data_IF_984638253232
#
_entry.id   IF_984638253232
#
_cell.length_a   1.000
_cell.length_b   1.000
_cell.length_c   1.000
_cell.angle_alpha   90.00
_cell.angle_beta   90.00
_cell.angle_gamma   90.00
#
_symmetry.space_group_name_H-M   'P 1'
#
loop_
_entity.id
_entity.type
_entity.pdbx_description
1 polymer ?
#
# COMPACT_ATOMS: atom_id res chain seq x y z
N UNK A 1 -15.93 -5.46 0.80
CA UNK A 1 -15.68 -6.00 -0.17
C UNK A 1 -15.95 -7.55 1.54
N UNK A 2 -15.76 -8.62 0.97
CA UNK A 2 -15.23 -9.83 1.19
C UNK A 2 -13.97 -10.35 2.21
N UNK A 3 -13.28 -9.19 2.00
CA UNK A 3 -11.56 -9.23 1.88
C UNK A 3 -11.57 -8.44 2.86
N UNK A 4 -9.86 -8.85 3.73
CA UNK A 4 -9.53 -7.47 4.90
C UNK A 4 -8.30 -7.27 3.69
N UNK A 5 -7.76 -5.78 3.99
CA UNK A 5 -6.39 -5.64 3.38
C UNK A 5 -5.71 -5.37 4.88
N UNK A 6 -4.10 -5.74 4.41
CA UNK A 6 -2.98 -5.23 5.54
C UNK A 6 -2.07 -4.57 4.64
N UNK A 7 -1.84 -3.11 4.99
CA UNK A 7 -0.38 -2.67 4.53
C UNK A 7 0.63 -2.76 5.09
N UNK A 8 1.63 -2.64 5.12
CA UNK A 8 2.85 -2.70 6.11
C UNK A 8 4.40 -3.08 5.63
N UNK A 9 4.80 -2.99 5.98
CA UNK A 9 6.49 -2.71 5.53
C UNK A 9 6.94 -4.01 6.35
N UNK A 10 7.54 -4.66 5.70
CA UNK A 10 8.96 -5.95 5.94
C UNK A 10 10.12 -6.11 5.08
N UNK A 11 11.02 -6.73 6.14
CA UNK A 11 12.54 -6.70 5.23
C UNK A 11 11.92 -8.05 4.36
N UNK A 12 12.61 -7.74 3.34
CA UNK A 12 12.78 -8.85 1.91
C UNK A 12 13.57 -9.75 1.91
N UNK A 13 13.25 -11.08 2.65
CA UNK A 13 14.07 -11.62 2.76
C UNK A 13 14.94 -12.80 2.29
N UNK A 14 14.18 -12.52 0.92
CA UNK A 14 14.34 -13.30 -0.82
C UNK A 14 15.39 -12.14 -1.04
N UNK A 15 15.29 -10.90 -1.26
CA UNK A 15 16.43 -10.27 -2.11
C UNK A 15 17.24 -10.15 -1.09
N UNK A 16 18.99 -10.35 -1.93
CA UNK A 16 20.10 -10.11 -0.98
C UNK A 16 20.11 -9.20 0.09
N UNK A 17 19.88 -8.15 -0.17
CA UNK A 17 20.07 -6.56 0.61
C UNK A 17 19.33 -6.82 1.90
N UNK A 18 18.11 -7.88 1.85
CA UNK A 18 16.73 -7.83 3.07
C UNK A 18 16.78 -6.38 3.35
N UNK A 19 16.11 -5.71 2.44
CA UNK A 19 16.21 -4.39 2.48
C UNK A 19 14.34 -4.16 3.06
N UNK A 20 13.94 -3.47 3.75
CA UNK A 20 12.62 -2.97 4.09
C UNK A 20 11.62 -2.89 2.64
N UNK A 21 10.84 -3.43 2.43
CA UNK A 21 9.69 -3.32 1.39
C UNK A 21 8.17 -3.03 1.79
N UNK A 22 7.40 -2.28 1.07
CA UNK A 22 6.12 -2.09 1.05
C UNK A 22 5.23 -3.27 0.80
N UNK A 23 4.28 -3.42 1.43
CA UNK A 23 3.43 -4.71 0.73
C UNK A 23 1.78 -4.53 1.33
N UNK A 24 0.94 -5.10 0.65
CA UNK A 24 -0.62 -5.04 0.81
C UNK A 24 -0.52 -6.49 0.93
N UNK A 25 -1.47 -7.23 1.75
CA UNK A 25 -1.69 -8.61 1.71
C UNK A 25 -3.30 -8.14 1.99
N UNK A 26 -4.08 -9.63 0.94
CA UNK A 26 -5.67 -9.39 1.07
C UNK A 26 -5.49 -11.06 1.60
N UNK A 27 -6.65 -11.21 2.83
CA UNK A 27 -7.06 -12.07 3.67
C UNK A 27 -8.68 -11.99 3.18
N UNK A 28 -8.81 -12.67 2.23
CA UNK A 28 -9.91 -13.58 2.87
C UNK A 28 -10.39 -14.58 3.59
N UNK A 29 -12.22 -13.61 4.46
CA UNK A 29 -12.48 -14.37 5.63
C UNK A 29 -12.83 -15.49 5.40
N UNK A 30 -11.66 -16.31 6.13
CA UNK A 30 -11.57 -18.25 6.01
C UNK A 30 -10.40 -18.59 5.21
N UNK A 31 -9.52 -18.23 5.15
CA UNK A 31 -8.06 -19.40 4.90
C UNK A 31 -7.18 -18.70 3.97
N UNK A 32 -7.08 -18.00 3.24
CA UNK A 32 -6.09 -17.65 2.13
C UNK A 32 -5.95 -16.54 2.54
N UNK A 33 -4.13 -16.18 2.37
CA UNK A 33 -4.05 -14.85 2.78
C UNK A 33 -2.86 -15.11 1.31
N UNK A 34 -2.84 -13.94 0.79
CA UNK A 34 -2.24 -13.70 -0.34
C UNK A 34 -1.10 -12.32 0.27
N UNK A 35 -0.23 -11.92 -0.24
CA UNK A 35 0.61 -11.37 -0.02
C UNK A 35 1.21 -10.49 -1.45
N UNK A 36 1.31 -9.31 -1.52
CA UNK A 36 1.43 -8.63 -3.04
C UNK A 36 2.42 -7.48 -2.77
N UNK A 37 3.67 -7.59 -3.29
CA UNK A 37 4.92 -6.79 -3.30
C UNK A 37 4.29 -5.30 -4.02
N UNK A 38 4.62 -4.21 -3.01
CA UNK A 38 4.56 -2.64 -3.81
C UNK A 38 5.53 -2.60 -4.59
N UNK A 39 5.46 -1.87 -5.77
CA UNK A 39 6.38 -1.13 -6.46
C UNK A 39 6.12 -0.03 -6.78
N UNK A 40 6.04 0.94 -5.82
CA UNK A 40 5.95 2.38 -5.93
C UNK A 40 7.64 3.18 -5.58
N UNK A 41 7.73 3.69 -6.67
CA UNK A 41 9.25 4.88 -6.08
C UNK A 41 9.42 4.88 -4.70
N UNK A 42 10.18 4.28 -3.90
CA UNK A 42 10.52 4.63 -2.74
C UNK A 42 10.14 4.03 -1.52
N UNK A 43 10.62 3.43 -0.50
CA UNK A 43 10.66 3.06 0.81
C UNK A 43 9.37 3.27 1.94
N UNK A 44 7.63 2.97 1.43
CA UNK A 44 6.94 3.55 2.14
C UNK A 44 6.64 4.08 3.51
N UNK A 45 5.92 4.69 3.55
CA UNK A 45 5.14 5.55 5.06
C UNK A 45 3.64 4.98 4.88
N UNK A 46 2.87 3.82 5.30
CA UNK A 46 2.05 3.94 3.91
C UNK A 46 0.62 4.72 5.05
N UNK A 47 -0.17 5.57 4.63
CA UNK A 47 -1.48 5.91 4.87
C UNK A 47 -2.70 5.66 3.84
N UNK A 48 -4.23 5.49 4.52
CA UNK A 48 -4.28 5.18 2.97
C UNK A 48 -6.14 6.36 3.56
N UNK A 49 -6.95 6.05 2.48
CA UNK A 49 -8.23 6.61 2.56
C UNK A 49 -9.08 5.84 1.57
N UNK A 50 -10.43 5.58 2.15
CA UNK A 50 -11.48 4.75 1.57
C UNK A 50 -12.03 6.07 0.56
N UNK A 51 -12.56 5.98 -0.43
CA UNK A 51 -13.69 6.10 -1.07
C UNK A 51 -13.49 7.19 -2.36
N UNK A 52 -13.94 6.97 -3.87
CA UNK A 52 -14.08 8.21 -4.88
C UNK A 52 -15.24 7.27 -5.48
N UNK A 53 -15.98 8.01 -6.19
CA UNK A 53 -17.43 7.52 -6.48
C UNK A 53 -17.48 7.07 -7.69
N UNK A 54 -16.46 6.55 -7.63
CA UNK A 54 -16.36 5.69 -9.17
C UNK A 54 -15.55 4.49 -8.81
N UNK A 55 -15.19 3.76 -8.36
CA UNK A 55 -14.46 2.57 -8.06
C UNK A 55 -13.40 2.72 -6.89
N UNK A 56 -13.37 1.55 -6.49
CA UNK A 56 -12.72 1.78 -4.54
C UNK A 56 -10.92 1.41 -5.41
N UNK A 57 -9.98 3.40 -4.88
CA UNK A 57 -8.94 2.87 -4.94
C UNK A 57 -8.78 3.53 -3.73
N UNK A 58 -6.77 2.98 -3.94
CA UNK A 58 -6.22 3.00 -2.45
C UNK A 58 -5.04 3.61 -2.44
N UNK A 59 -5.22 5.16 -1.70
CA UNK A 59 -4.13 6.37 -2.12
C UNK A 59 -2.93 6.16 -0.75
N UNK A 60 -2.09 5.52 -1.32
CA UNK A 60 -0.94 5.23 -0.78
C UNK A 60 0.82 6.46 -0.27
N UNK A 61 1.23 7.02 0.73
CA UNK A 61 2.22 7.64 0.94
C UNK A 61 3.34 6.72 0.99
N UNK A 62 4.41 7.44 0.61
CA UNK A 62 5.72 6.73 0.31
C UNK A 62 6.72 7.58 0.10
N UNK A 63 7.78 7.15 1.11
CA UNK A 63 9.05 8.83 1.81
C UNK A 63 10.48 8.26 1.05
N UNK A 64 11.19 8.91 1.23
CA UNK A 64 12.71 8.26 1.11
C UNK A 64 13.32 7.63 2.35
N UNK A 65 13.25 6.65 2.66
CA UNK A 65 14.28 6.05 4.19
C UNK A 65 15.77 5.90 3.40
N UNK A 66 16.83 6.79 4.25
CA UNK A 66 17.68 6.64 4.38
C UNK A 66 18.19 5.20 4.70
N UNK A 67 19.08 4.77 4.16
CA UNK A 67 19.64 2.97 4.70
C UNK A 67 19.94 3.26 6.21
N UNK A 68 19.01 2.03 6.83
CA UNK A 68 19.20 1.95 8.26
C UNK A 68 20.34 1.64 8.46
N UNK A 69 20.89 2.60 9.69
CA UNK A 69 22.33 1.90 10.29
C UNK A 69 21.72 1.23 11.51
N UNK A 70 21.88 -0.16 11.20
CA UNK A 70 21.32 -0.93 12.26
C UNK A 70 20.39 -1.18 13.02
N UNK A 71 19.68 -0.43 13.76
CA UNK A 71 18.90 -0.71 14.89
C UNK A 71 17.62 0.44 14.24
N UNK A 72 15.86 -0.90 14.89
CA UNK A 72 14.70 -0.37 14.82
C UNK A 72 14.76 0.60 15.69
N UNK A 73 13.83 2.02 16.05
CA UNK A 73 12.91 1.77 14.57
C UNK A 73 12.84 2.34 13.65
N UNK A 74 12.63 1.83 12.16
CA UNK A 74 13.00 2.86 10.87
C UNK A 74 12.61 4.51 11.29
N UNK A 75 13.53 4.62 11.14
CA UNK A 75 13.47 6.70 11.22
C UNK A 75 13.85 6.80 10.23
N UNK A 76 12.33 7.47 9.47
CA UNK A 76 12.32 8.90 8.57
C UNK A 76 13.95 9.34 8.97
N UNK A 77 14.65 9.60 7.61
CA UNK A 77 15.67 10.07 7.43
C UNK A 77 15.83 11.87 7.87
N UNK A 78 16.00 12.12 9.10
CA UNK A 78 16.30 13.48 9.32
C UNK A 78 17.30 14.30 8.81
N UNK A 79 18.23 13.44 7.65
CA UNK A 79 18.98 14.52 7.05
C UNK A 79 19.17 14.54 5.43
N UNK A 80 18.71 13.81 4.65
CA UNK A 80 18.49 13.52 3.01
C UNK A 80 17.98 13.90 2.26
N UNK A 81 17.57 14.85 1.71
CA UNK A 81 16.26 15.48 1.31
C UNK A 81 15.22 14.52 1.12
N UNK A 82 14.38 14.82 1.97
CA UNK A 82 12.63 13.46 2.39
C UNK A 82 12.41 14.18 1.14
N UNK A 83 12.44 12.81 -0.06
CA UNK A 83 10.83 13.29 -0.90
C UNK A 83 10.09 12.37 -0.67
N UNK A 84 8.99 12.86 -0.88
CA UNK A 84 7.78 11.83 -0.77
C UNK A 84 6.67 12.01 -1.71
N UNK A 85 6.37 10.78 -1.90
CA UNK A 85 5.21 10.56 -3.28
C UNK A 85 3.99 10.19 -3.29
N UNK A 86 2.57 10.46 -3.36
CA UNK A 86 1.57 9.61 -3.58
C UNK A 86 1.20 8.62 -4.76
N UNK A 87 0.54 7.56 -4.15
CA UNK A 87 0.62 6.65 -4.83
C UNK A 87 -1.15 6.43 -5.43
N UNK A 88 -1.54 5.80 -6.02
CA UNK A 88 -2.65 5.47 -6.27
C UNK A 88 -2.68 3.89 -6.55
N UNK A 89 -3.89 3.17 -5.99
CA UNK A 89 -3.55 1.54 -6.36
C UNK A 89 -4.86 1.12 -6.85
N UNK A 90 -5.67 1.20 -7.77
CA UNK A 90 -7.17 0.67 -7.70
C UNK A 90 -7.27 -0.69 -7.52
N UNK A 91 -8.30 -1.25 -6.52
CA UNK A 91 -8.46 -2.21 -5.97
C UNK A 91 -8.48 -3.41 -6.73
N UNK A 92 -9.19 -3.36 -7.73
CA UNK A 92 -9.20 -4.21 -9.00
C UNK A 92 -7.94 -4.24 -9.60
N UNK A 93 -6.89 -3.72 -9.52
CA UNK A 93 -5.69 -4.43 -9.64
C UNK A 93 -5.20 -5.18 -8.37
N UNK A 94 -5.38 -4.92 -7.30
CA UNK A 94 -4.51 -5.43 -6.28
C UNK A 94 -5.56 -7.35 -6.18
N UNK A 95 -6.17 -6.92 -6.35
CA UNK A 95 -7.57 -8.35 -6.25
C UNK A 95 -7.07 -9.22 -7.43
N UNK A 96 -7.10 -8.41 -8.66
CA UNK A 96 -6.71 -8.91 -10.17
C UNK A 96 -5.23 -9.79 -9.82
N UNK A 97 -4.45 -9.42 -9.35
CA UNK A 97 -3.09 -9.65 -8.94
C UNK A 97 -2.90 -10.79 -7.37
N UNK A 98 -3.65 -10.58 -6.88
CA UNK A 98 -3.86 -11.88 -5.86
C UNK A 98 -4.42 -12.53 -6.39
N UNK A 99 -5.58 -12.92 -7.28
CA UNK A 99 -6.31 -13.45 -7.95
C UNK A 99 -5.10 -14.26 -8.49
N UNK A 100 -4.25 -13.54 -9.48
CA UNK A 100 -3.59 -14.53 -10.79
C UNK A 100 -1.87 -14.87 -9.79
N UNK A 101 -1.52 -14.63 -8.34
CA UNK A 101 -0.69 -15.56 -8.11
C UNK A 101 -1.32 -16.76 -7.05
N UNK A 102 -2.34 -16.20 -6.76
CA UNK A 102 -3.49 -17.73 -5.99
C UNK A 102 -3.13 -18.97 -7.04
N UNK A 103 -4.26 -18.67 -7.97
CA UNK A 103 -3.94 -19.42 -9.13
C UNK A 103 -2.97 -20.08 -9.52
N UNK A 104 -2.20 -18.99 -10.16
CA UNK A 104 -0.85 -19.86 -10.44
C UNK A 104 0.04 -20.36 -9.42
N UNK A 105 -0.18 -20.31 -8.30
CA UNK A 105 0.30 -21.51 -6.26
C UNK A 105 -0.63 -22.60 -6.81
N UNK A 106 -1.77 -22.00 -6.84
CA UNK A 106 -2.74 -24.03 -7.17
C UNK A 106 -2.75 -24.21 -7.93
N UNK A 107 -2.45 -23.98 -9.19
CA UNK A 107 -2.60 -25.05 -10.63
C UNK A 107 -1.65 -25.27 -11.01
N UNK A 108 -0.38 -23.90 -11.31
CA UNK A 108 0.54 -24.67 -11.72
C UNK A 108 2.14 -24.29 -11.34
N UNK A 109 2.42 -24.87 -10.19
CA UNK A 109 3.23 -24.94 -9.59
C UNK A 109 4.54 -23.62 -9.05
N UNK A 110 3.47 -22.51 -9.12
CA UNK A 110 4.31 -21.14 -9.26
C UNK A 110 4.52 -20.23 -10.32
N UNK A 111 4.55 -20.42 -12.00
CA UNK A 111 5.20 -20.39 -13.05
C UNK A 111 3.37 -20.02 -13.86
N UNK A 112 3.58 -19.16 -14.27
CA UNK A 112 2.45 -18.60 -15.20
C UNK A 112 1.98 -19.57 -17.06
N UNK A 113 1.38 -19.61 -17.97
CA UNK A 113 1.98 -20.12 -19.03
C UNK A 113 3.02 -20.07 -19.81
N UNK A 114 3.71 -19.06 -19.38
CA UNK A 114 4.57 -18.93 -20.12
C UNK A 114 5.86 -19.36 -19.41
N UNK A 115 5.66 -19.86 -18.15
CA UNK A 115 6.79 -20.38 -17.52
C UNK A 115 7.78 -19.20 -16.57
N UNK A 116 7.38 -18.46 -16.47
CA UNK A 116 7.62 -16.90 -15.71
C UNK A 116 7.02 -17.23 -14.17
N UNK A 117 7.90 -17.00 -13.08
CA UNK A 117 7.55 -16.99 -12.22
C UNK A 117 6.92 -16.31 -11.25
N UNK A 118 5.33 -16.39 -11.33
CA UNK A 118 4.43 -15.29 -10.65
C UNK A 118 4.17 -15.72 -9.05
N UNK A 119 4.41 -16.60 -8.52
CA UNK A 119 3.33 -17.04 -7.12
C UNK A 119 5.01 -17.95 -5.91
N UNK A 120 5.36 -17.46 -5.03
CA UNK A 120 5.91 -18.29 -4.35
C UNK A 120 5.14 -18.43 -2.37
N UNK A 121 5.66 -19.25 -2.04
CA UNK A 121 5.36 -19.27 -0.52
C UNK A 121 6.62 -18.04 0.64
N UNK A 122 5.68 -17.23 1.52
CA UNK A 122 6.57 -16.67 1.95
C UNK A 122 6.82 -17.08 3.68
N UNK A 123 7.50 -16.50 4.54
CA UNK A 123 7.85 -16.90 6.23
C UNK A 123 8.52 -18.58 6.46
N UNK A 124 9.07 -18.65 5.04
CA UNK A 124 9.66 -19.89 5.34
C UNK A 124 8.38 -21.12 6.06
N UNK A 125 7.31 -21.17 5.94
CA UNK A 125 6.41 -22.02 5.98
C UNK A 125 6.12 -23.49 5.10
N UNK A 126 6.16 -24.74 5.95
CA UNK A 126 5.98 -25.63 5.23
C UNK A 126 4.61 -26.26 4.25
N UNK A 127 5.18 -25.49 2.91
CA UNK A 127 3.95 -25.45 2.18
C UNK A 127 4.94 -25.00 0.93
N UNK A 128 4.01 -25.45 -0.44
CA UNK A 128 4.64 -25.42 -1.92
C UNK A 128 3.53 -24.83 -2.31
N UNK A 129 3.73 -24.40 -3.45
CA UNK A 129 2.75 -24.17 -4.53
C UNK A 129 2.42 -25.89 -5.45
N UNK A 130 1.69 -26.06 -6.03
CA UNK A 130 1.20 -27.21 -6.13
C UNK A 130 0.67 -27.21 -7.75
N UNK A 131 0.29 -28.19 -8.19
CA UNK A 131 -0.55 -28.50 -9.88
C UNK A 131 -2.40 -29.03 -9.18
N UNK A 132 -3.17 -28.47 -8.18
CA UNK A 132 -4.40 -28.51 -8.14
C UNK A 132 -5.25 -28.73 -9.55
N UNK A 133 -6.66 -29.78 -9.55
CA UNK A 133 -7.75 -29.25 -10.41
C UNK A 133 -7.65 -28.00 -11.11
N UNK A 134 -8.20 -27.75 -12.03
CA UNK A 134 -8.02 -26.16 -12.69
C UNK A 134 -9.36 -26.01 -11.56
N UNK A 135 -10.33 -26.49 -11.14
CA UNK A 135 -11.52 -25.85 -11.18
C UNK A 135 -11.05 -25.33 -8.86
N UNK A 136 -10.25 -25.74 -8.72
CA UNK A 136 -9.75 -25.35 -7.41
C UNK A 136 -9.94 -23.55 -7.03
N UNK A 137 -9.84 -23.22 -7.88
CA UNK A 137 -9.46 -22.09 -7.45
C UNK A 137 -10.97 -21.27 -7.23
N UNK A 138 -11.94 -21.79 -8.34
CA UNK A 138 -13.45 -21.40 -8.14
C UNK A 138 -13.98 -22.33 -6.91
N UNK A 139 -13.55 -23.68 -6.68
CA UNK A 139 -14.49 -24.41 -5.72
C UNK A 139 -13.58 -23.62 -4.12
N UNK A 140 -12.57 -23.26 -4.20
CA UNK A 140 -12.09 -23.31 -3.07
C UNK A 140 -11.25 -21.53 -3.37
N UNK A 141 -12.36 -20.62 -3.64
CA UNK A 141 -11.62 -18.90 -3.39
C UNK A 141 -10.97 -18.55 -2.25
N UNK A 142 -11.47 -18.58 -1.09
CA UNK A 142 -10.31 -18.60 0.39
C UNK A 142 -9.30 -19.74 0.87
N UNK A 143 -9.52 -20.77 -0.27
CA UNK A 143 -8.55 -21.59 0.13
C UNK A 143 -9.12 -22.93 0.99
N UNK A 144 -8.36 -24.14 1.64
CA UNK A 144 -8.63 -25.12 2.11
C UNK A 144 -7.53 -25.51 2.85
N UNK A 145 -7.79 -26.98 3.60
CA UNK A 145 -6.86 -27.43 4.03
C UNK A 145 -5.67 -27.79 3.07
N UNK A 146 -6.37 -28.40 2.21
CA UNK A 146 -5.55 -28.97 1.14
C UNK A 146 -4.77 -28.21 0.06
N UNK A 147 -4.92 -26.79 0.32
CA UNK A 147 -4.21 -25.71 -0.76
C UNK A 147 -3.07 -25.17 0.00
N UNK A 148 -2.61 -24.40 -0.85
CA UNK A 148 -1.21 -23.58 -0.58
C UNK A 148 -1.24 -22.51 0.16
N UNK A 149 -0.64 -22.20 0.90
CA UNK A 149 -0.95 -20.76 1.82
C UNK A 149 0.27 -19.92 2.10
N UNK A 150 -0.21 -19.09 2.81
CA UNK A 150 0.72 -17.88 2.74
C UNK A 150 1.61 -17.50 1.56
N UNK A 151 0.91 -17.33 0.73
CA UNK A 151 1.37 -17.24 -0.80
C UNK A 151 1.57 -15.63 -1.33
N UNK A 152 2.89 -15.35 -1.77
CA UNK A 152 3.51 -14.15 -2.27
C UNK A 152 3.66 -14.41 -3.73
N UNK A 153 3.06 -12.71 -4.35
CA UNK A 153 3.46 -12.67 -5.81
C UNK A 153 5.42 -12.29 -5.72
N UNK A 154 5.49 -12.70 -6.63
CA UNK A 154 6.45 -12.64 -7.39
C UNK A 154 7.38 -11.38 -8.13
N UNK A 155 5.64 -11.21 -8.65
CA UNK A 155 5.25 -9.72 -9.16
C UNK A 155 4.75 -8.66 -8.88
N UNK A 156 5.62 -7.39 -8.85
CA UNK A 156 5.12 -6.61 -7.76
C UNK A 156 3.95 -5.87 -8.23
N UNK A 157 3.11 -5.11 -7.30
CA UNK A 157 1.98 -4.19 -8.28
C UNK A 157 2.88 -2.94 -8.17
N UNK A 158 3.37 -2.57 -9.56
CA UNK A 158 3.82 -1.83 -9.96
C UNK A 158 2.20 -0.15 -9.89
N UNK A 159 3.14 1.27 -9.28
CA UNK A 159 2.55 2.21 -9.44
C UNK A 159 2.67 3.22 -9.76
N UNK A 160 2.72 4.53 -10.68
CA UNK A 160 3.31 5.44 -10.84
C UNK A 160 2.80 6.77 -10.22
N UNK A 161 3.80 7.13 -9.17
CA UNK A 161 3.70 8.65 -8.38
C UNK A 161 2.73 9.49 -9.00
N UNK A 162 1.49 9.97 -8.26
CA UNK A 162 0.55 11.07 -9.28
C UNK A 162 0.57 12.25 -8.29
N UNK A 163 1.89 12.03 -7.16
CA UNK A 163 2.25 13.58 -6.70
C UNK A 163 3.58 13.40 -5.97
N UNK A 164 4.33 14.19 -6.08
CA UNK A 164 5.72 14.47 -5.17
C UNK A 164 5.88 15.46 -4.55
N UNK A 165 6.29 15.58 -3.56
CA UNK A 165 6.58 16.35 -2.51
C UNK A 165 7.99 16.68 -2.41
N UNK A 166 9.29 17.06 -2.86
CA UNK A 166 10.35 17.48 -2.49
C UNK A 166 10.37 18.42 -0.81
N UNK A 167 11.69 17.45 -0.09
CA UNK A 167 12.16 17.98 1.31
C UNK A 167 10.63 18.14 2.37
N UNK A 168 9.30 17.25 1.74
CA UNK A 168 8.50 16.84 3.09
C UNK A 168 8.61 15.26 2.74
N UNK A 169 8.52 14.94 4.32
CA UNK A 169 7.80 13.49 4.96
C UNK A 169 6.36 13.44 5.27
N UNK A 170 5.75 12.84 4.09
CA UNK A 170 3.97 12.58 4.83
C UNK A 170 4.23 11.45 5.34
N UNK A 171 3.51 11.72 6.67
CA UNK A 171 2.85 10.45 7.65
C UNK A 171 0.95 10.91 7.76
N UNK A 172 0.63 11.34 7.04
CA UNK A 172 -0.72 11.01 7.01
C UNK A 172 -1.93 11.07 6.04
N UNK A 173 -2.58 10.31 5.37
CA UNK A 173 -3.20 10.49 4.07
C UNK A 173 -4.89 10.42 4.15
N UNK A 174 -5.54 11.13 3.73
CA UNK A 174 -7.39 11.18 3.78
C UNK A 174 -7.44 12.03 2.83
N UNK A 175 -8.50 11.16 1.79
CA UNK A 175 -8.72 12.07 0.56
C UNK A 175 -10.18 11.60 0.35
N UNK A 176 -10.98 12.74 -0.04
CA UNK A 176 -12.44 12.95 -0.45
C UNK A 176 -12.85 13.06 -1.59
N UNK A 177 -13.90 13.26 -2.29
CA UNK A 177 -14.50 13.95 -3.48
C UNK A 177 -15.73 15.39 -3.46
N UNK A 178 -15.58 16.08 -4.10
CA UNK A 178 -16.08 17.03 -3.97
C UNK A 178 -16.17 17.53 -5.71
N UNK A 179 -17.97 17.26 -5.37
CA UNK A 179 -18.35 17.85 -7.15
C UNK A 179 -17.97 16.93 -8.31
N UNK A 180 -17.31 15.47 -8.22
CA UNK A 180 -16.44 14.59 -8.41
C UNK A 180 -14.83 15.03 -8.81
N UNK A 181 -14.35 16.01 -8.31
CA UNK A 181 -13.10 16.52 -7.83
C UNK A 181 -12.57 15.85 -7.13
N UNK A 182 -11.57 14.24 -7.31
CA UNK A 182 -10.85 14.11 -6.41
C UNK A 182 -10.23 15.34 -5.01
N UNK A 183 -9.72 15.06 -3.95
CA UNK A 183 -9.11 16.16 -3.01
C UNK A 183 -8.38 15.11 -2.43
N UNK A 184 -7.05 15.41 -2.01
CA UNK A 184 -6.01 14.87 -0.89
C UNK A 184 -6.18 15.76 -0.12
N UNK A 185 -6.14 15.36 1.73
CA UNK A 185 -5.13 15.90 2.89
C UNK A 185 -4.22 15.23 3.00
N UNK A 186 -3.43 15.76 3.15
CA UNK A 186 -1.53 14.81 2.94
C UNK A 186 -1.22 16.21 4.62
N UNK A 187 -1.15 14.84 5.69
CA UNK A 187 -0.31 14.97 6.49
C UNK A 187 1.37 15.26 6.89
N UNK A 188 2.10 15.73 7.33
CA UNK A 188 3.72 15.64 7.34
C UNK A 188 3.95 15.32 8.55
N UNK A 189 5.37 15.26 8.68
CA UNK A 189 5.92 15.25 9.83
C UNK A 189 6.24 16.25 10.90
N UNK A 190 6.27 17.46 9.89
CA UNK A 190 6.55 18.90 10.35
C UNK A 190 5.20 19.22 11.24
N UNK A 191 4.33 18.75 11.41
CA UNK A 191 3.15 19.01 11.79
C UNK A 191 2.25 19.75 10.15
N UNK A 192 2.63 19.65 9.33
CA UNK A 192 1.34 20.62 8.20
C UNK A 192 0.56 19.50 7.64
N UNK A 193 -0.39 20.44 7.40
CA UNK A 193 -1.62 19.60 6.26
C UNK A 193 -1.69 20.81 4.54
N UNK A 194 -1.87 19.27 4.04
CA UNK A 194 -1.21 20.00 2.46
C UNK A 194 -2.50 19.21 2.03
N UNK A 195 -3.41 20.30 1.18
CA UNK A 195 -4.57 19.83 0.12
C UNK A 195 -4.32 20.08 -1.09
N UNK A 196 -4.31 18.66 -2.09
CA UNK A 196 -4.08 18.86 -3.10
C UNK A 196 -5.00 18.37 -4.11
N UNK A 197 -5.52 18.38 -5.00
CA UNK A 197 -6.57 18.38 -6.02
C UNK A 197 -5.90 17.36 -6.98
N UNK A 198 -6.50 16.30 -7.04
CA UNK A 198 -5.73 15.11 -8.10
C UNK A 198 -6.75 14.38 -9.38
N UNK A 199 -7.43 15.91 -9.92
CA UNK A 199 -7.94 15.53 -11.04
C UNK A 199 -7.20 16.18 -12.38
N UNK A 200 -7.78 15.31 -13.16
CA UNK A 200 -6.90 15.61 -14.44
C UNK A 200 -6.12 16.82 -15.11
N UNK A 201 -5.02 16.98 -15.68
CA UNK A 201 -4.02 18.38 -16.35
C UNK A 201 -3.87 18.82 -15.62
N UNK A 202 -3.53 19.13 -14.23
CA UNK A 202 -2.96 19.84 -13.83
C UNK A 202 -1.54 19.77 -12.99
N UNK A 203 -0.86 20.74 -12.34
CA UNK A 203 0.64 20.70 -11.63
C UNK A 203 0.07 20.00 -10.89
N UNK A 204 0.44 19.25 -10.10
CA UNK A 204 -0.03 18.65 -8.95
C UNK A 204 0.93 18.98 -7.28
N UNK A 205 0.53 20.60 -7.62
CA UNK A 205 0.70 20.83 -6.20
C UNK A 205 -0.22 21.09 -5.00
N UNK A 206 -0.07 21.15 -4.16
CA UNK A 206 -0.45 21.64 -2.73
C UNK A 206 -0.97 22.94 -3.11
N UNK A 207 -2.51 23.20 -3.09
CA UNK A 207 -3.55 24.78 -3.73
C UNK A 207 -3.50 25.51 -1.72
N UNK A 208 -3.22 24.80 -0.59
CA UNK A 208 -3.13 24.97 0.56
C UNK A 208 -2.05 24.25 0.98
N UNK A 209 -1.84 24.51 2.05
CA UNK A 209 -0.81 24.52 3.24
C UNK A 209 -1.46 25.00 4.68
N UNK A 210 -1.15 24.14 5.51
CA UNK A 210 -1.62 24.84 7.02
C UNK A 210 -1.03 24.21 8.09
N UNK A 211 -0.19 24.82 9.03
CA UNK A 211 0.09 24.26 10.06
C UNK A 211 -0.54 24.14 11.43
N UNK A 212 -0.85 22.93 11.59
CA UNK A 212 -1.65 22.40 12.84
C UNK A 212 -0.78 22.91 14.25
N UNK A 213 0.12 21.88 14.05
CA UNK A 213 1.58 21.89 15.32
C UNK A 213 2.50 22.22 14.96
N UNK A 214 3.80 22.88 14.97
CA UNK A 214 4.95 23.10 14.34
C UNK A 214 5.69 22.09 14.86
N UNK A 215 6.71 21.14 14.30
CA UNK A 215 7.18 19.92 14.49
C UNK A 215 6.91 19.12 15.13
N UNK A 216 5.40 18.89 15.12
CA UNK A 216 4.53 17.64 15.59
C UNK A 216 4.15 16.88 14.53
N UNK A 217 4.80 15.59 14.02
CA UNK A 217 4.09 15.09 13.30
C UNK A 217 2.78 14.81 13.12
N UNK A 218 1.50 14.96 11.55
CA UNK A 218 0.38 14.59 11.78
C UNK A 218 0.18 12.98 12.02
N UNK A 219 -0.93 12.45 12.93
CA UNK A 219 -1.14 11.67 12.97
C UNK A 219 -1.69 10.48 11.77
N UNK A 220 -1.45 9.56 11.73
CA UNK A 220 -2.12 8.56 10.48
C UNK A 220 -3.57 8.57 10.63
N UNK A 221 -4.43 9.15 11.73
CA UNK A 221 -5.54 8.73 12.42
C UNK A 221 -6.82 10.36 11.11
N UNK A 222 -6.12 10.59 9.77
CA UNK A 222 -7.20 11.63 9.26
C UNK A 222 -8.50 11.38 9.19
N UNK A 223 -9.89 11.44 9.79
CA UNK A 223 -10.60 11.09 9.81
C UNK A 223 -12.25 12.20 9.50
N UNK A 224 -13.14 12.07 8.44
CA UNK A 224 -13.88 12.96 8.12
C UNK A 224 -14.74 12.94 9.26
N UNK A 225 -15.73 13.96 9.34
CA UNK A 225 -16.60 14.19 9.73
C UNK A 225 -18.22 13.01 8.66
N UNK A 226 -19.23 13.16 9.35
CA UNK A 226 -20.03 12.25 8.86
C UNK A 226 -20.89 12.68 7.39
N UNK A 227 -20.22 14.47 7.72
CA UNK A 227 -20.72 15.41 6.47
C UNK A 227 -20.08 15.61 5.38
N UNK A 228 -18.25 15.02 5.59
CA UNK A 228 -17.32 15.61 5.09
C UNK A 228 -17.33 17.31 5.03
N UNK A 229 -17.74 18.03 5.57
CA UNK A 229 -17.61 19.36 6.01
C UNK A 229 -16.31 19.53 6.56
N UNK A 230 -15.68 18.46 7.45
CA UNK A 230 -14.54 18.31 8.37
C UNK A 230 -13.82 17.71 8.72
N UNK A 231 -12.49 17.97 8.86
CA UNK A 231 -11.78 16.96 8.81
C UNK A 231 -10.68 16.96 10.38
N UNK A 232 -11.05 16.29 10.92
CA UNK A 232 -10.61 15.87 12.30
C UNK A 232 -9.09 15.23 11.97
N UNK A 233 -7.69 16.48 12.45
CA UNK A 233 -6.34 16.24 12.30
C UNK A 233 -5.85 16.57 14.08
N UNK A 234 -5.17 15.06 14.05
CA UNK A 234 -4.09 15.16 15.39
C UNK A 234 -2.64 14.85 15.01
N UNK A 235 -2.60 15.81 15.94
CA UNK A 235 -0.59 15.74 16.10
C UNK A 235 -0.34 15.20 17.96
N UNK A 236 0.72 14.61 17.31
CA UNK A 236 1.34 14.07 18.61
C UNK A 236 1.30 15.69 19.77
N UNK A 237 1.27 15.27 21.27
CA UNK A 237 1.14 15.72 22.36
C UNK A 237 2.61 15.48 23.04
N UNK A 238 3.59 16.58 22.75
CA UNK A 238 4.84 16.50 23.12
C UNK A 238 4.56 16.79 24.62
#
# INVERSE_FOLDING_TARGET
GTSAYFLFLRRDLKAPSRAFRAYVSECAFRTSITTLMWNCPWPAAVATSKEVACGEVLFAAFSSVAPPTGDWPLSASTGVSETSVLCAFPLDEVDWLANYTRDACYTQEDRDENGTKVADIAYDVLSDCAQLPMDTPEAFPCGSDDTPSHMVSSVPLEATPILELPGVQLTAVAVTTEDGHTIAFLGDSQGQLHRVYLGPGRSVAPYSKESIQPGSAVSRDLIFDGTFEHLYVATQTT
#
